data_IF_508039259105
#
_entry.id   IF_508039259105
#
_cell.length_a   1.000
_cell.length_b   1.000
_cell.length_c   1.000
_cell.angle_alpha   90.00
_cell.angle_beta   90.00
_cell.angle_gamma   90.00
#
_symmetry.space_group_name_H-M   'P 1'
#
loop_
_entity.id
_entity.type
_entity.pdbx_description
1 polymer ?
#
# COMPACT_ATOMS: atom_id res chain seq x y z
N UNK A 1 48.70 -31.08 50.94
CA UNK A 1 48.98 -29.98 49.95
C UNK A 1 47.67 -29.90 49.28
N UNK A 2 46.92 -29.23 49.68
CA UNK A 2 45.22 -29.56 48.93
C UNK A 2 45.06 -28.58 48.05
N UNK A 3 44.83 -28.52 46.97
CA UNK A 3 44.26 -27.44 46.05
C UNK A 3 42.66 -27.37 46.22
N UNK A 4 42.31 -26.33 46.16
CA UNK A 4 40.73 -26.22 46.13
C UNK A 4 40.26 -25.28 44.63
N UNK A 5 39.88 -25.86 44.02
CA UNK A 5 39.21 -25.79 42.28
C UNK A 5 38.45 -24.90 42.98
N UNK A 6 37.86 -23.97 42.68
CA UNK A 6 36.79 -22.81 42.72
C UNK A 6 36.24 -23.19 41.40
N UNK A 7 34.89 -23.67 41.31
CA UNK A 7 33.99 -23.73 40.55
C UNK A 7 33.24 -22.52 40.40
N UNK A 8 33.27 -21.25 39.23
CA UNK A 8 32.19 -20.66 39.64
C UNK A 8 31.27 -20.93 38.72
N UNK A 9 29.89 -21.10 39.11
CA UNK A 9 28.88 -21.58 38.40
C UNK A 9 28.08 -19.71 37.66
N UNK A 10 28.13 -19.53 36.79
CA UNK A 10 27.48 -18.49 36.08
C UNK A 10 26.10 -19.28 35.53
N UNK A 11 25.31 -18.47 36.52
CA UNK A 11 23.62 -18.60 36.30
C UNK A 11 23.55 -17.06 35.71
N UNK A 12 23.44 -17.63 34.19
CA UNK A 12 22.84 -16.52 33.17
C UNK A 12 21.38 -16.52 33.62
N UNK A 13 20.65 -15.32 34.17
CA UNK A 13 19.06 -15.14 34.04
C UNK A 13 18.93 -14.60 32.96
N UNK A 14 18.35 -15.56 31.77
CA UNK A 14 17.50 -14.82 30.94
C UNK A 14 16.32 -13.88 31.74
N UNK A 15 16.26 -12.84 31.49
CA UNK A 15 15.45 -12.01 31.45
C UNK A 15 14.23 -11.75 30.21
N UNK A 16 13.60 -13.06 29.76
CA UNK A 16 12.58 -13.11 29.10
C UNK A 16 11.91 -11.96 29.19
N UNK A 17 12.41 -10.86 28.41
CA UNK A 17 11.32 -9.81 28.11
C UNK A 17 10.02 -10.09 27.42
N UNK A 18 8.99 -10.07 28.54
CA UNK A 18 7.74 -10.84 28.08
C UNK A 18 7.22 -9.35 27.67
N UNK A 19 7.22 -9.13 26.52
CA UNK A 19 6.31 -7.23 25.95
C UNK A 19 5.24 -8.24 26.02
N UNK A 20 4.48 -7.29 27.06
CA UNK A 20 2.65 -7.20 26.87
C UNK A 20 2.75 -6.95 25.79
N UNK A 21 2.33 -7.63 24.76
CA UNK A 21 1.50 -6.31 23.66
C UNK A 21 -0.19 -6.14 24.21
N UNK A 22 0.22 -4.53 23.57
CA UNK A 22 -0.90 -3.68 24.04
C UNK A 22 -2.17 -4.40 24.01
N UNK A 23 -2.98 -3.87 24.37
CA UNK A 23 -4.59 -4.67 24.11
C UNK A 23 -5.20 -4.02 23.15
N UNK A 24 -5.15 -4.69 21.99
CA UNK A 24 -6.20 -4.04 20.70
C UNK A 24 -7.25 -3.81 20.90
N UNK A 25 -7.52 -2.31 20.63
CA UNK A 25 -8.66 -1.83 20.91
C UNK A 25 -10.00 -2.06 19.99
N UNK A 26 -10.81 -2.56 20.87
CA UNK A 26 -11.74 -2.91 20.00
C UNK A 26 -12.85 -1.37 20.17
N UNK A 27 -13.31 -1.50 19.03
CA UNK A 27 -14.81 -0.67 18.76
C UNK A 27 -15.51 -1.29 18.55
N UNK A 28 -16.75 -1.00 19.32
CA UNK A 28 -17.72 -1.94 19.27
C UNK A 28 -19.30 -1.16 19.02
N UNK A 29 -20.65 -1.79 18.48
CA UNK A 29 -21.47 -0.98 18.10
C UNK A 29 -21.63 -0.72 17.10
N UNK A 30 -21.05 -1.02 15.71
CA UNK A 30 -21.47 -0.82 14.67
C UNK A 30 -22.94 -1.48 13.91
N UNK A 31 -23.55 -2.47 14.76
CA UNK A 31 -24.61 -2.95 14.18
C UNK A 31 -25.85 -1.33 14.01
N UNK A 32 -25.61 -0.65 14.63
CA UNK A 32 -26.82 1.03 14.05
C UNK A 32 -25.91 1.73 14.26
N UNK A 33 -25.93 1.90 12.73
CA UNK A 33 -24.87 3.33 12.20
C UNK A 33 -25.32 4.17 13.42
N UNK A 34 -24.39 4.74 14.50
CA UNK A 34 -24.51 6.06 15.06
C UNK A 34 -26.07 7.31 14.66
N UNK A 35 -27.26 7.30 14.63
CA UNK A 35 -28.02 8.50 14.44
C UNK A 35 -26.55 9.38 13.94
N UNK A 36 -26.10 9.93 12.72
CA UNK A 36 -25.38 11.39 12.73
C UNK A 36 -26.40 12.31 12.87
N UNK A 37 -26.37 12.77 14.20
CA UNK A 37 -27.14 13.67 14.55
C UNK A 37 -25.88 14.94 13.86
N UNK A 38 -26.65 15.52 12.41
CA UNK A 38 -25.99 16.62 12.10
C UNK A 38 -24.83 17.50 12.28
N UNK A 39 -24.45 16.84 12.72
CA UNK A 39 -23.50 17.54 13.34
C UNK A 39 -21.76 16.81 13.78
N UNK A 40 -21.92 15.60 13.11
CA UNK A 40 -20.93 14.85 12.90
C UNK A 40 -20.15 14.82 11.38
N UNK A 41 -18.89 15.05 10.94
CA UNK A 41 -18.07 15.51 9.87
C UNK A 41 -18.90 16.02 9.06
N UNK A 42 -19.22 17.33 9.43
CA UNK A 42 -19.18 18.73 8.54
C UNK A 42 -18.19 18.88 7.61
N UNK A 43 -17.97 18.85 6.33
CA UNK A 43 -17.01 19.33 5.65
C UNK A 43 -17.18 21.30 5.75
N UNK A 44 -16.59 21.58 6.39
CA UNK A 44 -16.87 23.41 6.45
C UNK A 44 -16.54 23.86 5.81
N UNK A 45 -16.14 23.56 4.17
CA UNK A 45 -16.22 23.73 3.01
C UNK A 45 -15.53 22.57 2.04
N UNK A 46 -16.21 22.42 0.49
CA UNK A 46 -15.92 21.55 -0.27
C UNK A 46 -16.09 22.54 -1.74
N UNK A 47 -14.60 22.35 -2.67
CA UNK A 47 -14.87 22.64 -4.20
C UNK A 47 -15.14 21.48 -4.69
N UNK A 48 -15.52 21.14 -6.26
CA UNK A 48 -15.77 20.80 -7.09
C UNK A 48 -14.42 20.95 -7.78
N UNK A 49 -13.37 20.19 -8.74
CA UNK A 49 -12.52 20.09 -9.86
C UNK A 49 -13.16 19.39 -10.67
N UNK A 50 -13.40 20.41 -11.78
CA UNK A 50 -14.10 19.97 -13.42
C UNK A 50 -12.49 19.28 -14.12
N UNK A 51 -12.25 18.19 -14.34
CA UNK A 51 -11.16 17.63 -15.13
C UNK A 51 -11.14 18.05 -16.72
N UNK A 52 -10.21 19.00 -17.39
CA UNK A 52 -10.55 19.42 -18.69
C UNK A 52 -10.52 17.92 -20.01
N UNK A 53 -11.24 17.49 -20.42
CA UNK A 53 -11.21 17.04 -21.43
C UNK A 53 -10.33 17.20 -22.91
N UNK A 54 -9.44 16.84 -22.90
CA UNK A 54 -8.56 17.80 -23.93
C UNK A 54 -7.85 16.04 -24.65
N UNK A 55 -7.42 16.49 -26.12
CA UNK A 55 -6.70 15.48 -26.71
C UNK A 55 -8.03 14.21 -26.58
N UNK A 56 -8.57 13.80 -26.73
CA UNK A 56 -9.72 12.64 -26.22
C UNK A 56 -9.28 12.03 -24.85
N UNK A 57 -8.65 12.89 -23.82
CA UNK A 57 -8.23 12.00 -22.73
C UNK A 57 -9.50 12.13 -21.98
N UNK A 58 -9.96 10.89 -21.81
CA UNK A 58 -11.02 10.60 -21.21
C UNK A 58 -11.02 9.82 -19.65
N UNK A 59 -10.89 10.32 -18.76
CA UNK A 59 -10.65 9.64 -16.99
C UNK A 59 -12.27 8.95 -16.56
N UNK A 60 -11.91 7.33 -17.28
CA UNK A 60 -13.85 6.61 -16.71
C UNK A 60 -13.47 6.32 -15.48
N UNK A 61 -12.55 6.22 -14.94
CA UNK A 61 -11.85 5.91 -13.60
C UNK A 61 -10.66 6.40 -12.39
N UNK A 62 -10.53 6.97 -11.38
CA UNK A 62 -9.77 7.31 -10.45
C UNK A 62 -8.95 6.15 -10.07
N UNK A 63 -8.07 5.43 -10.11
CA UNK A 63 -7.51 4.95 -9.28
C UNK A 63 -6.49 5.37 -7.97
N UNK A 64 -5.75 6.23 -8.85
CA UNK A 64 -5.04 6.64 -7.53
C UNK A 64 -4.41 8.74 -7.66
N UNK A 65 -4.52 8.98 -6.90
CA UNK A 65 -4.06 10.27 -6.87
C UNK A 65 -2.77 10.95 -6.08
N UNK A 66 -1.66 11.93 -6.63
CA UNK A 66 -0.74 12.15 -5.85
C UNK A 66 -0.37 13.21 -6.61
N UNK A 67 0.27 14.28 -5.84
CA UNK A 67 0.59 15.38 -6.01
C UNK A 67 1.94 16.11 -5.86
N UNK A 68 2.47 16.85 -7.52
CA UNK A 68 3.98 17.24 -7.19
C UNK A 68 3.55 19.17 -7.59
N UNK A 69 4.29 19.33 -6.52
CA UNK A 69 3.89 20.79 -6.96
C UNK A 69 2.85 21.06 -6.44
N UNK A 70 1.85 22.22 -7.30
CA UNK A 70 1.04 22.58 -7.88
C UNK A 70 0.07 21.36 -8.47
N UNK A 71 0.85 20.67 -9.03
CA UNK A 71 -0.09 19.82 -9.64
C UNK A 71 -0.51 18.29 -9.16
N UNK A 72 -1.94 17.85 -9.76
CA UNK A 72 -2.09 16.72 -9.50
C UNK A 72 -1.57 15.81 -10.62
N UNK A 73 -1.20 14.22 -10.05
CA UNK A 73 -0.90 13.18 -11.04
C UNK A 73 -2.23 12.22 -10.31
N UNK A 74 -2.92 12.26 -11.95
CA UNK A 74 -3.98 11.11 -11.49
C UNK A 74 -3.81 9.64 -12.45
N UNK A 75 -3.63 8.70 -11.95
CA UNK A 75 -3.74 7.21 -12.22
C UNK A 75 -4.90 6.83 -12.77
N UNK A 76 -5.15 6.64 -13.79
CA UNK A 76 -6.38 5.33 -14.44
C UNK A 76 -6.28 4.49 -15.63
N UNK A 77 -7.52 3.71 -15.72
CA UNK A 77 -7.12 2.75 -16.33
C UNK A 77 -6.77 2.88 -17.82
N UNK A 78 -6.68 4.53 -18.38
CA UNK A 78 -6.60 4.71 -19.69
C UNK A 78 -5.56 5.46 -19.85
N UNK A 79 -4.26 5.62 -18.32
CA UNK A 79 -3.44 6.45 -18.65
C UNK A 79 -3.00 7.06 -17.06
N UNK A 80 -1.44 7.71 -17.18
CA UNK A 80 -1.01 8.60 -16.11
C UNK A 80 -1.32 9.64 -16.59
N UNK A 81 -2.02 10.88 -16.26
CA UNK A 81 -1.77 12.50 -16.20
C UNK A 81 -2.01 13.00 -15.48
N UNK A 82 -1.49 14.39 -15.60
CA UNK A 82 -1.17 15.73 -14.77
C UNK A 82 -2.15 17.09 -14.88
N UNK A 83 -2.72 17.59 -13.69
CA UNK A 83 -3.70 18.16 -14.27
C UNK A 83 -3.19 19.59 -13.32
N UNK A 84 -3.38 20.82 -13.56
CA UNK A 84 -3.10 21.96 -12.58
C UNK A 84 -3.95 21.74 -11.23
N UNK A 85 -4.17 22.26 -10.49
CA UNK A 85 -5.12 23.15 -9.67
C UNK A 85 -6.96 23.27 -9.76
N UNK A 86 -6.66 23.91 -10.99
CA UNK A 86 -7.42 24.09 -11.83
C UNK A 86 -8.33 23.09 -12.45
N UNK A 87 -7.72 21.77 -12.63
CA UNK A 87 -8.36 20.91 -13.46
C UNK A 87 -8.06 21.10 -14.95
N UNK A 88 -7.19 21.74 -15.29
CA UNK A 88 -6.49 22.15 -16.63
C UNK A 88 -5.80 20.92 -17.03
N UNK A 89 -5.65 20.25 -18.28
CA UNK A 89 -4.79 19.01 -18.78
C UNK A 89 -3.22 20.23 -18.98
N UNK A 90 -2.12 18.94 -18.03
CA UNK A 90 -0.98 19.08 -18.40
C UNK A 90 -0.19 18.81 -19.48
N UNK A 91 -0.16 17.26 -19.15
CA UNK A 91 1.12 16.22 -19.92
C UNK A 91 0.00 15.10 -19.36
N UNK A 92 0.36 13.68 -20.37
CA UNK A 92 0.08 12.83 -20.10
C UNK A 92 1.68 11.76 -20.34
N UNK A 93 2.00 10.84 -18.88
CA UNK A 93 2.79 9.92 -18.68
C UNK A 93 3.41 8.87 -19.37
N UNK A 94 3.73 8.71 -20.68
CA UNK A 94 3.43 7.70 -21.55
C UNK A 94 2.63 7.43 -22.50
N UNK A 95 2.56 6.11 -22.96
CA UNK A 95 1.19 5.63 -23.46
C UNK A 95 1.31 4.28 -23.26
N UNK A 96 0.01 3.80 -24.03
CA UNK A 96 -0.10 2.41 -23.94
C UNK A 96 0.82 1.82 -25.43
N UNK A 97 1.53 0.86 -25.30
CA UNK A 97 2.36 0.59 -26.58
C UNK A 97 3.33 -0.20 -26.38
N UNK A 98 4.83 -0.07 -27.20
CA UNK A 98 6.00 -1.28 -27.32
C UNK A 98 7.21 -0.22 -26.97
N UNK A 99 7.10 0.88 -27.47
CA UNK A 99 8.45 1.57 -27.68
C UNK A 99 8.78 2.29 -25.92
N UNK A 100 9.84 2.83 -26.21
CA UNK A 100 10.64 3.65 -25.00
C UNK A 100 9.78 4.51 -24.62
N UNK A 101 9.03 4.24 -22.84
CA UNK A 101 8.46 4.95 -22.28
C UNK A 101 6.94 4.75 -22.49
N UNK A 102 6.60 3.92 -23.11
CA UNK A 102 5.38 2.90 -23.26
C UNK A 102 5.02 2.08 -22.58
N UNK A 103 3.91 1.93 -22.17
CA UNK A 103 3.54 0.62 -20.81
C UNK A 103 2.60 -0.52 -21.42
N UNK A 104 2.44 -1.45 -21.05
CA UNK A 104 1.21 -2.54 -21.14
C UNK A 104 0.31 -2.43 -20.48
N UNK A 105 0.53 -2.73 -18.96
CA UNK A 105 -0.27 -2.41 -17.75
C UNK A 105 0.04 -1.58 -16.69
N UNK A 106 -0.64 -1.08 -16.09
CA UNK A 106 0.00 0.17 -15.52
C UNK A 106 -0.70 -0.39 -14.21
N UNK A 107 0.18 -0.63 -13.14
CA UNK A 107 -0.06 -1.14 -12.28
C UNK A 107 -0.28 0.07 -10.74
N UNK A 108 0.62 0.27 -10.91
CA UNK A 108 0.51 1.68 -9.57
C UNK A 108 1.60 2.56 -10.24
N UNK A 109 1.38 3.92 -9.74
CA UNK A 109 2.23 5.21 -9.82
C UNK A 109 2.52 5.99 -8.50
N UNK A 110 3.58 6.70 -7.91
CA UNK A 110 4.00 7.55 -7.46
C UNK A 110 5.00 9.06 -7.47
N UNK A 111 4.96 9.79 -6.49
CA UNK A 111 5.84 10.66 -6.75
C UNK A 111 7.05 10.36 -6.07
N UNK A 112 8.06 10.75 -6.58
CA UNK A 112 9.10 10.46 -5.49
C UNK A 112 9.62 11.79 -5.00
N UNK A 113 10.58 11.81 -4.05
CA UNK A 113 11.18 12.82 -3.31
C UNK A 113 11.75 14.15 -4.62
N UNK A 114 12.52 13.41 -5.67
CA UNK A 114 12.94 13.78 -6.66
C UNK A 114 12.18 14.98 -7.79
N UNK A 115 10.54 14.74 -7.30
CA UNK A 115 9.39 15.09 -7.97
C UNK A 115 9.41 14.09 -9.24
N UNK A 116 9.88 13.27 -9.64
CA UNK A 116 9.81 12.68 -10.70
C UNK A 116 8.63 11.44 -10.42
N UNK A 117 8.38 11.18 -11.63
CA UNK A 117 6.85 10.59 -11.65
C UNK A 117 6.90 8.81 -11.45
N UNK A 118 6.86 7.98 -11.09
CA UNK A 118 7.39 6.96 -11.39
C UNK A 118 6.38 6.19 -11.44
N UNK A 119 6.11 4.88 -13.20
CA UNK A 119 4.84 4.17 -13.01
C UNK A 119 5.66 3.05 -13.22
N UNK A 120 4.33 1.56 -12.58
CA UNK A 120 4.83 0.71 -12.97
C UNK A 120 4.47 0.15 -13.53
N UNK A 121 4.99 -0.35 -14.89
CA UNK A 121 4.77 -1.40 -15.93
C UNK A 121 4.44 -2.82 -15.30
N UNK A 122 3.27 -3.20 -15.51
CA UNK A 122 2.91 -4.98 -14.50
C UNK A 122 3.47 -5.61 -15.50
N UNK A 123 3.37 -6.12 -16.50
CA UNK A 123 3.65 -6.72 -17.44
C UNK A 123 4.65 -6.77 -18.54
N UNK A 124 5.50 -5.92 -17.73
CA UNK A 124 6.93 -5.55 -18.39
C UNK A 124 7.61 -6.14 -17.58
N UNK A 125 7.61 -5.89 -15.93
CA UNK A 125 8.07 -6.07 -14.86
C UNK A 125 9.33 -4.91 -14.58
N UNK A 126 8.70 -3.37 -14.84
CA UNK A 126 9.53 -2.19 -15.12
C UNK A 126 8.86 -0.96 -14.47
N UNK A 127 9.72 -0.15 -13.95
CA UNK A 127 9.36 0.79 -13.86
C UNK A 127 10.11 2.05 -14.67
N UNK A 128 9.43 2.87 -14.94
CA UNK A 128 9.51 4.13 -15.76
C UNK A 128 9.27 5.52 -14.90
N UNK A 129 10.11 6.07 -15.06
CA UNK A 129 10.44 7.52 -14.35
C UNK A 129 10.38 8.39 -15.24
N UNK A 130 9.43 9.28 -14.63
CA UNK A 130 9.03 10.78 -16.07
C UNK A 130 9.40 12.03 -14.84
N UNK A 131 9.88 13.42 -16.17
CA UNK A 131 9.61 14.38 -15.47
C UNK A 131 8.55 15.09 -15.32
N UNK A 132 8.36 16.24 -14.74
CA UNK A 132 6.80 16.94 -14.53
C UNK A 132 6.34 17.32 -15.79
N UNK A 133 7.28 17.32 -17.06
CA UNK A 133 7.13 17.44 -18.25
C UNK A 133 6.31 16.39 -18.96
N UNK A 134 6.36 15.18 -18.37
CA UNK A 134 6.07 13.93 -19.25
C UNK A 134 7.47 13.41 -20.34
N UNK A 135 8.59 13.86 -19.88
CA UNK A 135 9.67 13.38 -20.81
C UNK A 135 10.14 11.98 -19.62
N UNK A 136 10.41 11.14 -20.28
CA UNK A 136 10.78 9.80 -19.70
C UNK A 136 12.07 9.98 -19.30
N UNK A 137 12.83 10.02 -18.58
CA UNK A 137 14.20 9.73 -17.89
C UNK A 137 15.16 8.34 -17.18
N UNK A 138 14.29 7.69 -17.03
CA UNK A 138 14.91 6.13 -16.84
C UNK A 138 13.69 5.10 -16.82
N UNK A 139 14.06 3.88 -17.02
CA UNK A 139 13.46 2.61 -17.06
C UNK A 139 14.48 1.67 -16.17
N UNK A 140 13.86 1.23 -15.38
CA UNK A 140 14.27 0.01 -14.68
C UNK A 140 13.77 -1.22 -15.17
N UNK A 141 14.32 -2.32 -15.56
CA UNK A 141 13.89 -3.14 -15.48
C UNK A 141 13.98 -4.31 -14.26
N UNK A 142 13.26 -5.36 -13.94
CA UNK A 142 13.21 -6.15 -13.03
C UNK A 142 12.88 -7.50 -13.29
N UNK A 143 13.45 -8.65 -12.72
CA UNK A 143 13.09 -9.79 -13.03
C UNK A 143 11.99 -10.27 -13.21
N UNK A 144 11.64 -11.36 -14.19
CA UNK A 144 10.02 -11.53 -14.87
C UNK A 144 9.15 -11.90 -13.21
N UNK A 145 7.93 -11.64 -13.32
CA UNK A 145 7.26 -11.49 -12.33
C UNK A 145 7.00 -11.05 -11.10
N UNK A 146 7.92 -10.17 -10.84
CA UNK A 146 8.39 -9.50 -10.07
C UNK A 146 7.04 -8.43 -9.50
N UNK A 147 6.44 -7.82 -10.81
CA UNK A 147 5.53 -7.07 -10.52
C UNK A 147 3.83 -7.96 -10.90
N UNK A 148 3.86 -8.95 -11.13
CA UNK A 148 2.40 -9.64 -12.07
C UNK A 148 1.59 -9.92 -10.38
N UNK A 149 1.88 -9.61 -9.46
CA UNK A 149 1.07 -9.78 -8.32
C UNK A 149 1.21 -8.85 -7.36
N UNK A 150 1.49 -7.60 -7.76
CA UNK A 150 1.05 -6.58 -7.31
C UNK A 150 -0.27 -5.67 -7.87
N UNK A 151 -1.00 -5.27 -6.51
CA UNK A 151 -2.41 -4.43 -6.99
C UNK A 151 -1.55 -3.04 -6.92
N UNK A 152 -1.15 -2.31 -5.99
CA UNK A 152 -0.94 -1.15 -5.54
C UNK A 152 0.42 -1.14 -4.85
N UNK A 153 0.92 0.29 -5.12
CA UNK A 153 2.43 0.05 -4.37
C UNK A 153 2.45 1.80 -3.88
N UNK A 154 2.98 1.88 -2.64
CA UNK A 154 3.34 3.55 -2.17
C UNK A 154 4.68 3.36 -1.59
N UNK A 155 5.81 4.46 -1.66
CA UNK A 155 6.90 4.28 -1.40
C UNK A 155 6.76 4.70 0.54
N UNK A 156 7.92 3.73 0.84
CA UNK A 156 8.01 3.86 2.47
C UNK A 156 9.47 5.00 2.55
N UNK A 157 10.24 4.97 1.57
CA UNK A 157 11.58 5.61 1.23
C UNK A 157 11.79 5.51 -0.48
N UNK A 158 12.95 6.09 -0.91
CA UNK A 158 13.71 6.21 -1.67
C UNK A 158 14.07 4.36 -2.45
N UNK A 159 14.00 3.54 -2.06
CA UNK A 159 14.80 1.92 -1.84
C UNK A 159 13.09 1.13 -1.40
N UNK A 160 12.78 1.61 -0.80
CA UNK A 160 11.46 0.71 -0.28
C UNK A 160 10.08 0.85 -0.52
N UNK A 161 9.39 0.38 -1.20
CA UNK A 161 7.57 0.23 -1.14
C UNK A 161 7.35 -0.39 -0.26
N UNK A 162 6.28 -0.16 0.56
CA UNK A 162 4.97 -0.85 0.63
C UNK A 162 3.78 -1.53 -0.37
N UNK A 163 3.52 -2.57 -0.51
CA UNK A 163 2.80 -2.90 -1.54
C UNK A 163 1.98 -4.00 -1.49
N UNK A 164 0.65 -4.17 -1.78
CA UNK A 164 -0.54 -4.72 -1.70
C UNK A 164 -0.81 -5.53 -2.77
N UNK A 165 -1.25 -6.90 -2.47
CA UNK A 165 -0.89 -7.92 -3.83
C UNK A 165 -2.04 -8.87 -4.06
N UNK A 166 -2.23 -8.97 -5.27
CA UNK A 166 -3.16 -9.86 -5.70
C UNK A 166 -3.58 -11.13 -5.12
N UNK A 167 -4.90 -11.65 -4.70
CA UNK A 167 -4.64 -13.03 -3.90
C UNK A 167 -5.29 -14.19 -5.05
N UNK A 168 -4.52 -14.91 -5.38
CA UNK A 168 -4.65 -16.25 -6.38
C UNK A 168 -4.02 -17.33 -5.80
N UNK A 169 -5.26 -18.15 -5.87
CA UNK A 169 -4.86 -19.87 -5.48
C UNK A 169 -3.98 -19.74 -4.29
N UNK A 170 -3.09 -20.27 -3.92
CA UNK A 170 -1.71 -20.88 -3.28
C UNK A 170 -1.12 -18.95 -2.68
N UNK A 171 -0.97 -18.46 -3.43
CA UNK A 171 -0.32 -16.85 -3.00
C UNK A 171 -1.01 -16.39 -2.05
N UNK A 172 -1.01 -16.59 -0.98
CA UNK A 172 -1.93 -15.98 0.14
C UNK A 172 -0.89 -14.60 0.55
N UNK A 173 -0.35 -14.22 0.24
CA UNK A 173 0.50 -12.70 0.46
C UNK A 173 -0.57 -11.95 -0.04
N UNK A 174 -0.90 -11.05 0.96
CA UNK A 174 -1.66 -9.70 1.39
C UNK A 174 -1.41 -8.17 1.19
N UNK A 175 0.28 -8.38 1.83
CA UNK A 175 1.09 -7.03 1.92
C UNK A 175 2.39 -7.80 1.88
N UNK A 176 3.27 -6.93 0.97
CA UNK A 176 4.73 -7.02 1.23
C UNK A 176 5.34 -6.19 1.25
N UNK A 177 6.56 -6.05 0.86
CA UNK A 177 7.86 -4.88 1.07
C UNK A 177 8.43 -5.17 -0.44
N UNK A 178 9.16 -4.53 -0.82
CA UNK A 178 9.68 -4.61 -2.36
C UNK A 178 10.94 -3.50 -2.12
N UNK A 179 11.97 -4.09 -2.21
CA UNK A 179 13.47 -3.30 -1.77
C UNK A 179 13.76 -3.07 -3.62
N UNK A 180 13.84 -1.99 -3.86
CA UNK A 180 14.24 -1.55 -5.48
C UNK A 180 15.19 -1.52 -5.77
N UNK A 181 16.72 -1.53 -4.58
CA UNK A 181 18.21 -1.93 -4.94
C UNK A 181 18.41 -3.21 -5.05
N UNK A 182 17.82 -4.06 -3.93
CA UNK A 182 17.93 -5.84 -4.32
C UNK A 182 17.20 -6.02 -5.45
N UNK A 183 16.36 -5.49 -5.39
CA UNK A 183 15.05 -5.90 -6.93
C UNK A 183 14.33 -7.58 -5.87
N UNK A 184 13.94 -6.99 -4.54
CA UNK A 184 13.58 -8.87 -3.73
C UNK A 184 12.07 -7.95 -2.92
N UNK A 185 11.42 -9.10 -3.01
CA UNK A 185 9.87 -9.00 -2.10
C UNK A 185 10.11 -9.77 -1.01
N UNK A 186 9.46 -9.24 0.38
CA UNK A 186 9.28 -9.50 1.51
C UNK A 186 7.53 -9.58 1.67
N UNK A 187 7.50 -10.97 1.80
CA UNK A 187 6.29 -10.93 2.29
C UNK A 187 6.10 -10.48 3.58
N UNK A 188 4.99 -9.53 3.85
CA UNK A 188 4.65 -8.94 5.47
C UNK A 188 3.42 -9.77 5.90
N UNK A 189 2.19 -10.10 5.58
CA UNK A 189 0.95 -10.55 5.72
C UNK A 189 0.50 -11.70 4.66
N UNK A 190 0.01 -12.61 5.19
CA UNK A 190 -0.01 -14.03 4.72
C UNK A 190 -1.77 -14.52 5.23
N UNK A 191 -2.74 -14.44 4.79
CA UNK A 191 -4.20 -14.95 4.50
C UNK A 191 -3.93 -16.36 5.32
N UNK A 192 -4.22 -16.80 6.43
CA UNK A 192 -4.73 -18.24 7.38
C UNK A 192 -5.44 -18.48 6.49
N UNK A 193 -6.25 -18.58 5.97
CA UNK A 193 -7.61 -18.88 5.27
C UNK A 193 -7.73 -20.26 4.24
N UNK A 194 -8.08 -20.87 4.46
CA UNK A 194 -8.71 -21.63 3.30
C UNK A 194 -9.49 -21.07 2.26
N UNK A 195 -8.75 -20.35 1.17
CA UNK A 195 -9.40 -19.58 0.16
C UNK A 195 -10.36 -20.55 -0.45
N UNK A 196 -11.84 -21.15 -0.30
CA UNK A 196 -12.13 -22.00 -1.43
C UNK A 196 -12.42 -21.00 -2.67
N UNK A 197 -12.65 -20.27 -2.67
CA UNK A 197 -12.86 -18.89 -3.89
C UNK A 197 -12.15 -18.00 -3.51
N UNK A 198 -10.99 -17.41 -3.77
CA UNK A 198 -10.39 -16.29 -4.16
C UNK A 198 -10.23 -15.99 -5.19
N UNK A 199 -11.22 -16.66 -6.35
CA UNK A 199 -11.07 -15.88 -7.66
C UNK A 199 -11.94 -14.90 -7.85
N UNK A 200 -12.81 -14.48 -7.07
CA UNK A 200 -14.01 -13.82 -7.27
C UNK A 200 -13.42 -12.18 -6.39
N UNK A 201 -12.13 -12.47 -5.51
CA UNK A 201 -11.98 -11.31 -4.82
C UNK A 201 -10.71 -10.26 -5.68
N UNK A 202 -10.75 -9.51 -6.43
CA UNK A 202 -10.23 -8.53 -6.56
C UNK A 202 -10.16 -7.22 -5.95
N UNK A 203 -10.86 -7.11 -4.74
CA UNK A 203 -10.74 -5.93 -3.92
C UNK A 203 -9.56 -4.99 -3.63
N UNK A 204 -8.90 -3.92 -3.97
CA UNK A 204 -8.26 -3.34 -3.46
C UNK A 204 -7.75 -3.18 -1.99
N UNK A 205 -6.72 -3.61 -1.73
CA UNK A 205 -6.75 -3.60 -0.24
C UNK A 205 -5.92 -2.20 0.33
N UNK A 206 -6.97 -1.38 1.10
CA UNK A 206 -6.51 -0.53 1.49
C UNK A 206 -5.77 -0.51 2.11
N UNK A 207 -4.92 0.67 2.22
CA UNK A 207 -3.87 1.29 2.99
C UNK A 207 -3.09 2.73 2.86
N UNK A 208 -2.45 3.41 3.63
CA UNK A 208 -2.38 4.36 3.70
C UNK A 208 -0.70 4.52 4.42
N UNK A 209 0.04 5.45 4.14
CA UNK A 209 1.39 6.18 4.76
C UNK A 209 0.96 7.18 5.15
N UNK A 210 1.08 7.42 7.15
CA UNK A 210 1.14 8.25 7.64
C UNK A 210 2.77 8.36 8.65
N UNK A 211 3.89 9.36 7.76
CA UNK A 211 4.93 9.44 8.34
C UNK A 211 5.77 8.02 8.05
N UNK A 212 6.55 7.16 9.12
CA UNK A 212 6.68 5.81 8.90
C UNK A 212 5.91 4.81 9.05
N UNK A 213 4.42 5.31 9.20
CA UNK A 213 4.02 4.00 9.88
C UNK A 213 2.88 3.63 8.22
N UNK A 214 2.68 2.62 8.00
CA UNK A 214 1.49 1.85 7.00
C UNK A 214 0.30 1.63 8.00
N UNK A 215 -0.73 2.46 7.62
CA UNK A 215 -1.99 1.53 8.25
C UNK A 215 -2.72 0.47 6.71
N UNK A 216 -2.96 -0.51 7.02
CA UNK A 216 -3.54 -1.08 6.24
C UNK A 216 -4.68 -1.81 6.67
N UNK A 217 -5.86 -2.69 5.87
CA UNK A 217 -7.00 -3.19 6.52
C UNK A 217 -7.10 -4.41 5.17
N UNK A 218 -6.93 -5.80 5.40
CA UNK A 218 -7.64 -6.84 5.00
C UNK A 218 -9.08 -6.96 4.52
N UNK A 219 -9.65 -7.08 3.28
CA UNK A 219 -11.02 -7.77 3.62
C UNK A 219 -11.26 -8.87 4.30
N UNK A 220 -10.47 -9.87 4.47
CA UNK A 220 -10.35 -10.99 5.35
C UNK A 220 -10.23 -10.66 6.83
N UNK A 221 -10.74 -9.58 7.48
CA UNK A 221 -10.31 -9.32 8.75
C UNK A 221 -11.06 -7.78 9.35
N UNK A 222 -11.82 -7.80 10.21
CA UNK A 222 -12.55 -6.63 10.87
C UNK A 222 -11.08 -5.61 11.41
N UNK A 223 -9.81 -6.11 11.31
CA UNK A 223 -8.81 -5.49 11.62
C UNK A 223 -8.34 -4.18 10.96
N UNK A 224 -8.20 -3.01 11.58
CA UNK A 224 -7.25 -2.06 11.02
C UNK A 224 -6.05 -2.67 11.51
N UNK A 225 -4.97 -2.58 10.91
CA UNK A 225 -3.01 -3.19 11.25
C UNK A 225 -2.59 -2.08 10.86
N UNK A 226 -1.08 -1.92 11.12
CA UNK A 226 0.11 -1.14 11.28
C UNK A 226 1.12 -1.88 11.42
N UNK A 227 2.01 -1.22 10.62
CA UNK A 227 3.34 -1.59 9.95
C UNK A 227 4.24 -0.35 9.80
N UNK A 228 5.41 -0.71 10.65
CA UNK A 228 6.66 0.25 10.27
C UNK A 228 8.04 -0.54 9.88
N UNK A 229 8.59 0.49 9.08
CA UNK A 229 9.98 -0.41 8.60
C UNK A 229 11.00 -1.09 10.08
N UNK A 230 11.96 -1.78 9.30
CA UNK A 230 12.08 -2.30 10.12
C UNK A 230 11.45 -4.26 10.62
N UNK A 231 10.30 -4.08 10.33
CA UNK A 231 8.83 -4.73 11.47
C UNK A 231 8.90 -6.01 10.29
N UNK A 232 8.66 -7.59 10.61
CA UNK A 232 8.73 -8.67 9.35
C UNK A 232 7.54 -8.76 9.66
N UNK A 233 6.33 -8.23 10.51
CA UNK A 233 5.06 -8.28 10.24
C UNK A 233 4.14 -6.90 10.18
N UNK A 234 2.80 -7.45 10.04
CA UNK A 234 2.08 -6.45 10.60
C UNK A 234 1.19 -6.85 11.53
N UNK A 235 0.99 -5.41 12.45
CA UNK A 235 0.11 -5.68 13.71
C UNK A 235 -1.08 -5.52 13.47
N UNK A 236 -1.91 -5.78 14.76
CA UNK A 236 -3.53 -5.04 14.76
C UNK A 236 -3.08 -4.08 15.37
N UNK A 237 -4.16 -2.82 14.66
CA UNK A 237 -4.28 -1.91 15.49
C UNK A 237 -5.66 -1.48 16.24
N UNK A 238 -6.26 -1.72 15.42
CA UNK A 238 -8.18 -1.40 16.24
C UNK A 238 -8.99 -2.71 15.33
N UNK A 239 -9.43 -3.23 16.27
CA UNK A 239 -10.77 -4.32 15.58
C UNK A 239 -11.88 -3.99 15.75
N UNK A 240 -12.26 -3.73 14.33
CA UNK A 240 -14.43 -3.30 14.88
C UNK A 240 -15.11 -4.87 14.57
N UNK A 241 -15.33 -5.09 15.79
CA UNK A 241 -16.36 -6.28 16.21
C UNK A 241 -18.55 -5.45 16.19
N UNK A 242 -19.03 -6.29 15.68
CA UNK A 242 -20.28 -6.49 15.81
C UNK A 242 -20.87 -6.83 16.85
N UNK A 243 -21.69 -6.66 17.31
CA UNK A 243 -22.19 -7.05 18.58
C UNK A 243 -22.29 -8.66 18.37
N UNK A 244 -22.93 -9.15 16.82
CA UNK A 244 -22.83 -10.66 16.90
C UNK A 244 -21.98 -11.46 17.32
N UNK A 245 -20.40 -11.09 17.06
CA UNK A 245 -19.47 -11.89 17.28
C UNK A 245 -19.01 -11.41 18.50
N UNK A 246 -19.28 -10.39 19.57
CA UNK A 246 -19.01 -10.19 20.38
C UNK A 246 -19.68 -11.04 21.56
N UNK A 247 -20.75 -11.66 21.29
CA UNK A 247 -21.64 -12.44 21.51
C UNK A 247 -21.62 -14.05 21.76
N UNK A 248 -20.51 -14.19 20.21
CA UNK A 248 -20.31 -15.40 19.92
C UNK A 248 -18.98 -15.90 20.84
N UNK A 249 -18.07 -14.92 21.08
CA UNK A 249 -17.05 -15.26 22.28
C UNK A 249 -16.98 -15.23 23.76
N UNK A 250 -18.17 -15.67 23.97
CA UNK A 250 -18.85 -15.56 25.48
C UNK A 250 -19.65 -17.26 25.70
#
# INVERSE_FOLDING_TARGET
MAKYLSTLLYIGVFLSSCQKEAPIRQITGFDSPPAINGQGLAADSFYVVPLESKNNVIISDIRKIDFVDSSMVILSSEGVFSFNRQGQYLCQYGEKGNGSGEYHTLTSMWVDEQKHIRIIDGARNRILTFNTDGQLLDTQTYPSSTFDLLNDCEPINNNHLFCSNHIYNDLNTIYSTFDLQRKESHPLHKFAGKTANTQEYTGRHAFTLQKDTVFCVSPFSPDICYWTEGNNDIRPYLSIMTEQEILSEK
#
